data_IF_105736726340
#
_entry.id   IF_105736726340
#
_cell.length_a   1.000
_cell.length_b   1.000
_cell.length_c   1.000
_cell.angle_alpha   90.00
_cell.angle_beta   90.00
_cell.angle_gamma   90.00
#
_symmetry.space_group_name_H-M   'P 1'
#
loop_
_entity.id
_entity.type
_entity.pdbx_description
1 polymer ?
#
# COMPACT_ATOMS: atom_id res chain seq x y z
N UNK A 1 -1.80 -11.18 9.70
CA UNK A 1 -1.35 -10.31 8.39
C UNK A 1 -3.24 -9.64 8.63
N UNK A 2 -4.43 -10.10 8.50
CA UNK A 2 -5.91 -9.43 8.51
C UNK A 2 -5.54 -8.20 9.95
N UNK A 3 -5.14 -8.12 10.44
CA UNK A 3 -4.83 -7.32 11.82
C UNK A 3 -3.95 -6.14 11.02
N UNK A 4 -2.73 -6.36 10.57
CA UNK A 4 -2.14 -5.79 10.02
C UNK A 4 -2.24 -4.30 9.60
N UNK A 5 -3.19 -5.30 8.06
CA UNK A 5 -3.16 -4.21 7.34
C UNK A 5 -4.83 -3.28 8.25
N UNK A 6 -5.39 -3.69 9.10
CA UNK A 6 -6.26 -2.71 9.37
C UNK A 6 -5.90 -1.70 10.20
N UNK A 7 -4.85 -1.76 11.01
CA UNK A 7 -4.30 -1.18 12.02
C UNK A 7 -3.74 0.50 11.03
N UNK A 8 -3.02 -0.98 9.71
CA UNK A 8 -2.20 0.44 8.61
C UNK A 8 -3.65 1.20 8.23
N UNK A 9 -4.30 0.69 7.77
CA UNK A 9 -5.58 1.72 7.09
C UNK A 9 -6.38 2.69 7.87
N UNK A 10 -6.44 2.12 9.43
CA UNK A 10 -6.57 3.44 10.66
C UNK A 10 -5.93 4.18 10.67
N UNK A 11 -4.38 4.10 10.97
CA UNK A 11 -3.28 4.99 11.38
C UNK A 11 -3.48 6.05 10.20
N UNK A 12 -3.14 5.49 8.59
CA UNK A 12 -3.14 6.52 7.46
C UNK A 12 -4.26 7.14 7.50
N UNK A 13 -5.63 7.10 8.18
CA UNK A 13 -7.27 7.75 8.32
C UNK A 13 -6.96 8.60 8.91
N UNK A 14 -6.63 8.21 10.25
CA UNK A 14 -6.57 8.86 11.51
C UNK A 14 -4.69 9.73 11.34
N UNK A 15 -3.93 9.99 11.62
CA UNK A 15 -2.71 10.31 11.17
C UNK A 15 -2.13 11.14 9.75
N UNK A 16 -3.13 10.69 9.02
CA UNK A 16 -2.49 10.84 7.95
C UNK A 16 -1.21 9.79 7.14
N UNK A 17 -0.65 10.32 5.68
CA UNK A 17 0.21 9.39 5.41
C UNK A 17 1.45 9.45 5.90
N UNK A 18 1.97 10.57 6.80
CA UNK A 18 3.51 10.36 7.48
C UNK A 18 3.48 9.70 8.97
N UNK A 19 2.12 9.37 9.57
CA UNK A 19 2.20 8.42 11.12
C UNK A 19 2.33 6.85 10.68
N UNK A 20 2.49 6.79 9.10
CA UNK A 20 2.46 4.98 8.41
C UNK A 20 3.93 4.70 8.83
N UNK A 21 4.70 3.77 9.30
CA UNK A 21 5.95 3.31 9.67
C UNK A 21 6.50 2.56 8.68
N UNK A 22 5.52 1.76 7.71
CA UNK A 22 5.82 0.61 6.67
C UNK A 22 6.05 1.81 5.47
N UNK A 23 6.32 2.81 4.88
CA UNK A 23 6.46 2.63 3.59
C UNK A 23 6.65 1.71 2.69
N UNK A 24 5.95 0.58 2.03
CA UNK A 24 5.94 -0.32 0.87
C UNK A 24 7.35 -0.10 0.66
N UNK A 25 8.32 -1.39 0.52
CA UNK A 25 9.64 -1.00 -0.20
C UNK A 25 9.63 -0.54 -1.71
N UNK A 26 8.89 -0.30 -2.17
CA UNK A 26 8.48 0.23 -3.41
C UNK A 26 8.43 1.87 -3.66
N UNK A 27 8.00 2.20 -2.73
CA UNK A 27 7.77 3.36 -2.08
C UNK A 27 9.15 4.43 -1.90
N UNK A 28 9.66 3.37 -1.10
CA UNK A 28 11.00 3.63 -0.46
C UNK A 28 12.76 3.22 -1.42
N UNK A 29 11.98 3.84 -2.55
CA UNK A 29 13.37 3.10 -3.71
C UNK A 29 13.77 3.86 -4.06
N UNK A 30 14.87 4.79 -3.30
CA UNK A 30 15.50 5.42 -4.18
C UNK A 30 16.82 5.48 -4.84
N UNK A 31 17.05 4.31 -4.46
CA UNK A 31 17.97 3.90 -5.68
C UNK A 31 17.89 3.21 -7.24
N UNK A 32 19.04 3.78 -8.21
CA UNK A 32 18.17 3.44 -9.27
C UNK A 32 17.98 1.66 -9.84
N UNK A 33 17.28 1.76 -10.69
CA UNK A 33 16.68 0.01 -11.34
C UNK A 33 17.56 -1.04 -11.06
N UNK A 34 19.02 -0.84 -11.82
CA UNK A 34 19.99 -1.67 -11.38
C UNK A 34 20.63 -2.07 -10.46
N UNK A 35 20.74 -0.81 -9.34
CA UNK A 35 21.12 -1.25 -8.01
C UNK A 35 20.12 -1.82 -6.98
N UNK A 36 18.81 -1.73 -7.66
CA UNK A 36 17.65 -2.22 -6.79
C UNK A 36 17.33 -3.74 -6.95
N UNK A 37 17.90 -4.08 -8.29
CA UNK A 37 17.97 -5.12 -9.24
C UNK A 37 18.96 -5.86 -8.23
N UNK A 38 20.41 -5.31 -8.16
CA UNK A 38 21.08 -5.86 -7.73
C UNK A 38 21.25 -6.79 -6.09
N UNK A 39 20.44 -5.91 -5.30
CA UNK A 39 20.42 -5.93 -4.30
C UNK A 39 19.45 -6.87 -3.96
N UNK A 40 18.26 -7.06 -5.03
CA UNK A 40 17.17 -8.22 -4.38
C UNK A 40 17.73 -9.73 -5.26
N UNK A 41 18.95 -9.35 -6.21
CA UNK A 41 19.42 -10.92 -6.89
C UNK A 41 20.57 -11.05 -5.43
N UNK A 42 20.91 -10.43 -4.45
CA UNK A 42 21.24 -11.39 -3.45
C UNK A 42 20.87 -11.08 -2.31
N UNK A 43 19.63 -10.75 -1.98
CA UNK A 43 18.40 -10.89 -0.74
C UNK A 43 17.89 -12.59 -1.45
N UNK A 44 17.85 -12.72 -3.13
CA UNK A 44 17.38 -14.50 -3.59
C UNK A 44 18.38 -14.99 -2.97
N UNK A 45 19.31 -14.68 -3.29
CA UNK A 45 20.81 -15.72 -3.25
C UNK A 45 20.65 -16.34 -2.08
N UNK A 46 20.87 -15.39 -1.09
CA UNK A 46 20.77 -15.65 0.26
C UNK A 46 19.65 -16.36 1.27
N UNK A 47 18.27 -16.53 0.04
CA UNK A 47 17.32 -17.46 0.43
C UNK A 47 17.42 -18.91 -0.04
N UNK A 48 17.78 -18.16 -1.39
CA UNK A 48 18.07 -19.71 -2.44
C UNK A 48 19.44 -20.33 -2.98
N UNK A 49 20.23 -19.67 -3.06
CA UNK A 49 21.78 -19.97 -3.38
C UNK A 49 21.85 -19.14 -4.40
N UNK A 50 23.27 -18.82 -4.60
CA UNK A 50 23.40 -17.85 -5.93
C UNK A 50 22.95 -18.66 -7.05
N UNK A 51 23.52 -19.77 -7.52
CA UNK A 51 22.83 -20.65 -8.44
C UNK A 51 21.50 -20.72 -8.97
N UNK A 52 20.88 -21.00 -8.24
CA UNK A 52 19.20 -20.93 -8.94
C UNK A 52 19.23 -19.39 -9.28
N UNK A 53 19.38 -18.51 -8.07
CA UNK A 53 19.06 -17.24 -8.07
C UNK A 53 19.77 -16.71 -9.54
N UNK A 54 20.37 -16.80 -9.98
CA UNK A 54 20.90 -16.62 -11.50
C UNK A 54 20.16 -17.37 -12.24
N UNK A 55 20.00 -18.47 -12.45
CA UNK A 55 19.43 -19.02 -13.30
C UNK A 55 17.93 -18.66 -13.45
N UNK A 56 17.10 -18.38 -12.13
CA UNK A 56 15.78 -18.27 -12.01
C UNK A 56 15.36 -16.62 -12.22
N UNK A 57 16.14 -16.08 -11.05
CA UNK A 57 15.83 -14.36 -11.20
C UNK A 57 16.84 -13.43 -12.11
N UNK A 58 18.20 -14.25 -12.89
CA UNK A 58 18.80 -13.87 -13.52
C UNK A 58 18.04 -13.67 -14.82
N UNK A 59 18.64 -15.05 -15.32
CA UNK A 59 18.15 -15.46 -16.93
C UNK A 59 16.54 -15.98 -17.15
N UNK A 60 15.58 -16.10 -16.59
CA UNK A 60 14.33 -16.45 -17.05
C UNK A 60 13.91 -14.54 -16.58
N UNK A 61 14.20 -14.65 -15.36
CA UNK A 61 13.72 -13.48 -15.03
C UNK A 61 13.83 -12.09 -15.95
N UNK A 62 15.69 -11.53 -16.67
CA UNK A 62 15.83 -10.71 -17.24
C UNK A 62 15.34 -10.69 -18.68
N UNK A 63 14.96 -12.33 -19.36
CA UNK A 63 15.23 -12.14 -20.68
C UNK A 63 14.07 -12.95 -21.08
N UNK A 64 13.04 -13.27 -19.91
CA UNK A 64 11.45 -13.39 -20.32
C UNK A 64 10.67 -13.05 -19.58
N UNK A 65 10.78 -12.17 -18.39
CA UNK A 65 9.55 -11.60 -17.90
C UNK A 65 9.88 -9.83 -17.88
N UNK A 66 11.74 -9.84 -18.49
CA UNK A 66 11.92 -8.38 -18.69
C UNK A 66 11.97 -7.57 -17.29
N UNK A 67 12.09 -8.15 -16.03
CA UNK A 67 12.05 -7.39 -14.48
C UNK A 67 12.62 -5.73 -15.01
N UNK A 68 13.46 -5.74 -15.72
CA UNK A 68 14.47 -4.14 -15.32
C UNK A 68 13.39 -3.39 -16.40
N UNK A 69 12.75 -3.99 -17.32
CA UNK A 69 11.43 -2.92 -18.10
C UNK A 69 9.88 -2.97 -17.30
N UNK A 70 9.90 -4.11 -17.05
CA UNK A 70 8.68 -3.72 -15.51
C UNK A 70 9.34 -2.83 -14.94
N UNK A 71 10.02 -2.83 -14.03
CA UNK A 71 10.36 -1.95 -12.92
C UNK A 71 10.74 -0.61 -13.81
N UNK A 72 11.17 -0.23 -14.59
CA UNK A 72 11.14 1.25 -15.46
C UNK A 72 9.65 1.56 -15.61
N UNK A 73 8.98 0.96 -16.44
CA UNK A 73 7.63 1.09 -16.59
C UNK A 73 7.22 1.34 -14.98
N UNK A 74 6.76 0.63 -14.47
CA UNK A 74 6.23 0.82 -12.76
C UNK A 74 6.91 2.15 -12.05
N UNK A 75 8.00 2.33 -12.18
CA UNK A 75 8.69 3.88 -11.42
C UNK A 75 7.94 4.42 -12.80
N UNK A 76 7.90 4.66 -14.22
CA UNK A 76 7.34 5.66 -14.79
C UNK A 76 5.91 6.38 -14.88
N UNK A 77 5.62 4.93 -14.24
CA UNK A 77 4.05 5.67 -14.38
C UNK A 77 3.05 5.09 -12.87
N UNK A 78 3.82 4.88 -12.29
CA UNK A 78 3.44 5.38 -10.57
C UNK A 78 4.29 6.16 -9.72
N UNK A 79 5.27 6.81 -10.66
CA UNK A 79 6.24 7.61 -9.93
C UNK A 79 6.10 8.48 -10.65
N UNK A 80 6.26 10.15 -10.37
CA UNK A 80 5.84 10.46 -9.38
C UNK A 80 3.99 9.95 -8.92
N UNK A 81 3.57 9.95 -7.41
CA UNK A 81 2.37 9.80 -7.47
C UNK A 81 1.69 10.70 -8.71
N UNK A 82 0.70 10.75 -8.78
CA UNK A 82 -0.01 11.88 -9.49
C UNK A 82 -0.36 13.12 -8.45
N UNK A 83 -0.51 13.98 -8.63
CA UNK A 83 -0.87 14.96 -8.20
C UNK A 83 -2.23 15.16 -7.84
N UNK A 84 -3.18 14.66 -6.32
CA UNK A 84 -4.73 14.90 -6.13
C UNK A 84 -5.00 15.79 -6.85
N UNK A 85 -4.33 16.83 -6.88
CA UNK A 85 -5.09 18.12 -7.01
C UNK A 85 -5.73 18.46 -8.93
N UNK A 86 -5.92 17.37 -8.96
CA UNK A 86 -6.96 16.99 -9.98
C UNK A 86 -8.31 17.76 -9.60
N UNK A 87 -8.77 18.38 -10.34
CA UNK A 87 -10.03 19.06 -9.88
C UNK A 87 -10.89 18.18 -9.91
N UNK A 88 -11.08 17.34 -10.85
CA UNK A 88 -12.21 15.87 -10.72
C UNK A 88 -11.77 15.41 -9.19
N UNK A 89 -10.36 14.86 -9.23
CA UNK A 89 -10.26 14.06 -7.71
C UNK A 89 -10.80 14.99 -6.02
N UNK A 90 -10.74 16.28 -6.47
CA UNK A 90 -11.19 16.83 -5.45
C UNK A 90 -12.43 17.04 -5.24
N UNK A 91 -12.98 17.05 -6.45
CA UNK A 91 -14.52 17.07 -6.63
C UNK A 91 -15.13 15.74 -6.23
N UNK A 92 -14.60 14.30 -5.99
CA UNK A 92 -14.92 13.10 -5.75
C UNK A 92 -14.33 12.40 -4.58
N UNK A 93 -13.71 13.79 -4.00
CA UNK A 93 -12.78 13.17 -2.60
C UNK A 93 -14.28 13.95 -1.65
N UNK A 94 -14.79 15.12 -1.87
CA UNK A 94 -15.84 15.71 -0.99
C UNK A 94 -16.66 14.40 -0.34
N UNK A 95 -16.65 14.90 0.80
CA UNK A 95 -17.38 14.11 1.90
C UNK A 95 -19.07 14.14 1.22
N UNK A 96 -19.80 12.87 0.99
CA UNK A 96 -21.27 12.67 0.56
C UNK A 96 -21.74 13.73 1.49
N UNK A 97 -23.35 13.96 0.97
CA UNK A 97 -23.89 15.16 2.08
C UNK A 97 -24.57 13.95 3.09
N UNK A 98 -24.83 14.98 4.35
CA UNK A 98 -25.27 13.77 5.40
C UNK A 98 -26.34 13.24 5.26
N UNK A 99 -27.33 14.04 4.24
CA UNK A 99 -28.84 13.22 3.96
C UNK A 99 -28.55 11.98 3.15
N UNK A 100 -27.48 11.58 2.32
CA UNK A 100 -27.20 10.99 1.70
C UNK A 100 -25.99 9.32 2.41
N UNK A 101 -25.69 10.23 3.66
CA UNK A 101 -25.62 8.76 4.75
C UNK A 101 -26.06 7.69 5.02
N UNK A 102 -26.05 6.32 5.13
CA UNK A 102 -26.82 5.33 5.47
C UNK A 102 -27.09 5.57 7.01
N UNK A 103 -28.02 5.32 7.05
CA UNK A 103 -28.54 5.68 8.82
C UNK A 103 -28.09 3.99 9.42
N UNK A 104 -27.41 4.30 10.28
CA UNK A 104 -27.34 2.65 11.06
C UNK A 104 -28.20 2.24 11.31
N UNK A 105 -28.30 0.33 11.16
CA UNK A 105 -29.32 -0.47 11.40
C UNK A 105 -29.89 -0.44 12.99
N UNK A 106 -31.34 -0.38 13.17
CA UNK A 106 -32.25 -0.37 14.11
C UNK A 106 -30.79 -1.36 15.41
N UNK A 107 -30.51 -2.64 15.17
CA UNK A 107 -29.37 -3.42 15.75
C UNK A 107 -28.38 -3.03 16.31
N UNK A 108 -27.51 -1.74 15.49
CA UNK A 108 -26.28 -1.47 15.71
C UNK A 108 -26.60 -0.25 16.95
N UNK A 109 -27.76 0.47 16.81
CA UNK A 109 -28.25 1.69 17.29
C UNK A 109 -28.41 1.07 19.03
N UNK A 110 -28.98 -0.14 18.79
CA UNK A 110 -29.20 -0.95 20.48
C UNK A 110 -28.31 -1.07 20.88
N UNK A 111 -27.39 -1.58 20.06
CA UNK A 111 -25.51 -2.14 20.44
C UNK A 111 -24.66 -1.08 21.20
N UNK A 112 -24.89 0.09 20.34
CA UNK A 112 -24.34 1.36 20.77
C UNK A 112 -24.83 1.74 22.09
N UNK A 113 -26.48 1.77 22.26
CA UNK A 113 -26.76 2.54 23.29
C UNK A 113 -26.43 1.63 24.69
N UNK A 114 -26.33 0.12 24.25
CA UNK A 114 -26.15 -0.70 25.19
C UNK A 114 -24.26 -0.66 25.79
N UNK A 115 -23.52 -0.73 24.62
CA UNK A 115 -21.87 -0.05 25.14
C UNK A 115 -21.75 0.98 25.71
N UNK A 116 -22.11 2.44 25.55
CA UNK A 116 -22.36 3.97 25.54
C UNK A 116 -22.58 3.60 27.35
N UNK A 117 -24.04 2.98 27.64
CA UNK A 117 -24.28 2.84 29.22
C UNK A 117 -23.35 2.19 30.01
N UNK A 118 -22.64 1.11 29.51
CA UNK A 118 -21.35 -0.15 30.21
C UNK A 118 -20.18 0.88 30.49
N UNK A 119 -20.12 2.05 29.03
CA UNK A 119 -18.69 2.77 29.58
C UNK A 119 -18.74 4.35 30.33
N UNK A 120 -20.13 4.71 30.64
CA UNK A 120 -20.27 5.28 31.68
C UNK A 120 -20.95 4.90 32.97
N UNK A 121 -20.99 3.25 33.36
CA UNK A 121 -21.14 3.35 34.49
C UNK A 121 -20.22 2.68 35.73
#
# INVERSE_FOLDING_TARGET
>A
MAASYWEYIRTYMESGPDAVHEPSRKFTRTKGIFASYLDDLKEAAKRKGWILTLIWDGFFGLVFFNVLLADYLERKKLYPLPDLDHPDIIEWSKPLPPEQWARPSAEFQVALAEYEARRVS
#
